data_IF_556658587951
#
_entry.id   IF_556658587951
#
_cell.length_a   1.000
_cell.length_b   1.000
_cell.length_c   1.000
_cell.angle_alpha   90.00
_cell.angle_beta   90.00
_cell.angle_gamma   90.00
#
_symmetry.space_group_name_H-M   'P 1'
#
loop_
_entity.id
_entity.type
_entity.pdbx_description
1 polymer ?
#
# COMPACT_ATOMS: atom_id res chain seq x y z
N UNK A 1 -1.26 2.94 9.97
CA UNK A 1 -0.50 3.85 8.91
C UNK A 1 -1.98 4.42 8.47
N UNK A 2 -2.91 4.49 8.17
CA UNK A 2 -3.95 5.94 7.82
C UNK A 2 -3.95 6.88 8.91
N UNK A 3 -4.18 6.35 10.17
CA UNK A 3 -3.84 7.83 11.05
C UNK A 3 -2.62 8.32 11.09
N UNK A 4 -1.53 7.56 11.12
CA UNK A 4 0.03 8.25 11.31
C UNK A 4 0.56 8.40 10.37
N UNK A 5 0.51 8.09 9.46
CA UNK A 5 1.55 7.93 8.22
C UNK A 5 1.04 8.71 6.95
N UNK A 6 0.00 7.93 6.21
CA UNK A 6 -0.76 9.00 5.34
C UNK A 6 -0.93 10.15 5.13
N UNK A 7 -1.12 11.17 6.51
CA UNK A 7 -1.19 12.15 6.24
C UNK A 7 -0.03 12.65 6.47
N UNK A 8 0.89 12.66 6.60
CA UNK A 8 2.40 13.46 7.12
C UNK A 8 2.84 13.57 5.81
N UNK A 9 3.14 14.94 5.26
CA UNK A 9 3.41 15.64 4.37
C UNK A 9 4.46 15.01 3.17
N UNK A 10 5.03 14.42 3.62
CA UNK A 10 6.35 13.64 2.83
C UNK A 10 5.27 12.03 2.39
N UNK A 11 4.50 11.44 3.02
CA UNK A 11 4.19 10.66 2.40
C UNK A 11 2.68 10.49 1.35
N UNK A 12 1.68 11.57 1.99
CA UNK A 12 0.96 12.19 1.29
C UNK A 12 1.08 12.66 -0.36
N UNK A 13 2.39 13.92 -0.16
CA UNK A 13 2.75 14.21 -1.42
C UNK A 13 3.28 13.27 -2.38
N UNK A 14 4.01 12.09 -2.21
CA UNK A 14 3.96 10.79 -3.25
C UNK A 14 2.69 10.30 -3.65
N UNK A 15 1.63 9.86 -2.34
CA UNK A 15 0.73 9.04 -2.49
C UNK A 15 -0.40 10.12 -3.61
N UNK A 16 0.12 11.30 -4.29
CA UNK A 16 -0.51 12.12 -4.91
C UNK A 16 -0.04 12.26 -6.88
N UNK A 17 0.72 11.32 -6.58
CA UNK A 17 0.64 10.62 -7.82
C UNK A 17 0.00 9.37 -8.85
N UNK A 18 0.27 8.73 -7.50
CA UNK A 18 -0.85 7.28 -7.72
C UNK A 18 -1.88 7.39 -7.79
N UNK A 19 -2.40 6.12 -8.58
CA UNK A 19 -4.46 6.07 -8.36
C UNK A 19 -4.61 5.00 -6.98
N UNK A 20 -5.01 5.38 -6.09
CA UNK A 20 -5.12 4.97 -4.82
C UNK A 20 -6.48 4.38 -4.50
N UNK A 21 -5.78 2.60 -4.57
CA UNK A 21 -7.12 1.81 -4.04
C UNK A 21 -6.83 1.21 -2.57
N UNK A 22 -8.34 1.19 -2.16
CA UNK A 22 -8.28 0.41 -0.73
C UNK A 22 -9.65 -0.70 -0.70
N UNK A 23 -9.09 -1.99 -0.32
CA UNK A 23 -9.64 -2.76 0.20
C UNK A 23 -9.96 -2.90 1.57
N UNK A 24 -11.30 -2.80 2.35
CA UNK A 24 -11.11 -2.29 3.54
C UNK A 24 -11.74 -4.61 3.81
N UNK A 25 -11.02 -4.78 4.49
CA UNK A 25 -10.60 -6.76 4.46
C UNK A 25 -11.22 -6.58 6.03
N UNK A 26 -11.72 -5.60 7.05
CA UNK A 26 -11.89 -5.81 8.49
C UNK A 26 -12.97 -7.02 8.73
N UNK A 27 -13.75 -7.27 8.14
CA UNK A 27 -15.11 -8.47 8.19
C UNK A 27 -14.30 -9.88 8.13
N UNK A 28 -13.11 -9.35 7.29
CA UNK A 28 -12.47 -10.98 7.18
C UNK A 28 -13.53 -12.21 6.47
N UNK A 29 -14.08 -11.97 5.14
CA UNK A 29 -14.78 -13.03 5.06
C UNK A 29 -13.90 -13.82 3.75
N UNK A 30 -14.66 -14.79 3.53
CA UNK A 30 -13.93 -16.02 2.57
C UNK A 30 -13.11 -15.19 1.40
N UNK A 31 -13.91 -14.05 0.82
CA UNK A 31 -13.58 -13.33 -0.15
C UNK A 31 -12.39 -12.39 -0.14
N UNK A 32 -12.66 -12.13 1.42
CA UNK A 32 -11.58 -10.83 1.47
C UNK A 32 -10.06 -12.00 2.32
N UNK A 33 -10.40 -13.55 2.48
CA UNK A 33 -8.68 -14.02 2.63
C UNK A 33 -8.45 -14.70 1.19
N UNK A 34 -9.03 -14.90 0.62
CA UNK A 34 -8.92 -15.15 -0.84
C UNK A 34 -8.41 -13.76 -1.35
N UNK A 35 -8.50 -12.87 -1.16
CA UNK A 35 -7.76 -11.94 -1.73
C UNK A 35 -6.77 -11.21 -1.21
N UNK A 36 -6.30 -11.40 0.31
CA UNK A 36 -5.45 -11.43 0.36
C UNK A 36 -4.25 -12.34 0.05
N UNK A 37 -4.84 -13.99 -0.11
CA UNK A 37 -4.04 -14.92 -0.75
C UNK A 37 -3.56 -14.91 -2.32
N UNK A 38 -4.00 -14.72 -2.86
CA UNK A 38 -3.85 -13.90 -4.10
C UNK A 38 -2.43 -12.92 -4.45
N UNK A 39 -2.72 -12.04 -2.76
CA UNK A 39 -1.35 -11.37 -2.86
C UNK A 39 -0.39 -11.79 -1.93
N UNK A 40 -0.53 -12.62 -1.61
CA UNK A 40 0.27 -13.59 -0.56
C UNK A 40 0.17 -12.26 0.76
N UNK A 41 -0.37 -11.87 1.17
CA UNK A 41 -0.80 -11.04 2.50
C UNK A 41 -1.61 -12.24 3.60
N UNK A 42 -1.16 -12.15 4.78
CA UNK A 42 -1.94 -12.80 5.68
C UNK A 42 -2.86 -11.82 6.83
N UNK A 43 -2.26 -10.15 6.36
CA UNK A 43 -3.56 -9.60 6.72
C UNK A 43 -2.80 -7.74 6.64
N UNK A 44 -3.48 -7.09 6.92
CA UNK A 44 -2.97 -5.46 6.44
C UNK A 44 -2.22 -5.27 7.97
N UNK A 45 -0.99 -4.37 8.32
CA UNK A 45 -0.83 -3.00 6.82
C UNK A 45 -0.31 -4.07 5.57
N UNK A 46 -0.55 -4.16 4.82
CA UNK A 46 -0.15 -4.76 3.44
C UNK A 46 -0.73 -3.78 2.60
N UNK A 47 0.40 -3.06 1.56
CA UNK A 47 0.05 -1.75 0.22
C UNK A 47 1.08 -1.99 -1.12
N UNK A 48 0.44 -2.71 -1.99
CA UNK A 48 1.27 -3.29 -3.08
C UNK A 48 1.21 -2.18 -3.73
N UNK A 49 2.45 -2.05 -4.63
CA UNK A 49 2.99 -0.92 -5.50
C UNK A 49 2.87 -1.11 -7.01
N UNK A 50 1.87 -1.25 -7.93
CA UNK A 50 2.02 -0.88 -9.19
C UNK A 50 2.91 -0.43 -10.40
N UNK A 51 3.45 -0.75 -10.90
CA UNK A 51 4.00 0.38 -12.18
C UNK A 51 3.07 0.49 -13.21
N UNK A 52 3.24 1.40 -13.78
CA UNK A 52 2.20 1.88 -15.02
C UNK A 52 2.26 1.19 -16.35
N UNK A 53 2.62 -0.30 -16.04
CA UNK A 53 2.15 -1.13 -16.80
C UNK A 53 1.51 -2.19 -16.01
N UNK A 54 0.76 -1.88 -14.88
CA UNK A 54 0.20 -2.72 -13.89
C UNK A 54 0.50 -4.01 -13.82
N UNK A 55 1.35 -3.86 -13.24
CA UNK A 55 2.87 -4.88 -12.92
C UNK A 55 3.17 -4.45 -11.24
N UNK A 56 2.99 -5.05 -10.33
CA UNK A 56 3.82 -4.81 -9.00
C UNK A 56 5.20 -4.91 -9.28
N UNK A 57 5.64 -3.71 -8.48
CA UNK A 57 7.02 -3.35 -8.50
C UNK A 57 7.43 -3.18 -7.58
N UNK A 58 6.68 -3.16 -5.93
CA UNK A 58 7.56 -3.08 -5.10
C UNK A 58 5.81 -3.28 -3.94
N UNK A 59 6.40 -3.89 -2.68
CA UNK A 59 4.92 -3.87 -1.75
C UNK A 59 5.84 -3.69 0.22
N UNK A 60 4.55 -2.98 0.54
CA UNK A 60 5.26 -2.26 1.82
C UNK A 60 4.30 -3.43 2.90
N UNK A 61 4.98 -4.03 3.58
CA UNK A 61 4.77 -4.95 4.66
C UNK A 61 4.59 -4.96 5.97
N UNK A 62 3.46 -4.56 6.63
CA UNK A 62 3.60 -4.09 8.44
C UNK A 62 3.84 -2.56 8.47
N UNK A 63 3.67 -2.45 9.67
CA UNK A 63 4.07 -0.47 9.95
C UNK A 63 5.89 0.20 9.03
N UNK A 64 5.53 0.75 8.23
CA UNK A 64 6.49 1.97 7.80
C UNK A 64 6.46 3.65 8.18
N UNK A 65 6.88 3.90 8.85
CA UNK A 65 7.57 5.84 9.21
C UNK A 65 7.21 6.36 7.78
N UNK A 66 7.09 7.57 7.95
CA UNK A 66 6.04 8.09 6.49
C UNK A 66 7.09 8.71 5.82
N UNK A 67 9.01 8.85 6.12
CA UNK A 67 9.87 8.89 5.19
C UNK A 67 10.38 7.76 4.76
N UNK A 68 10.40 6.18 5.71
CA UNK A 68 10.86 5.06 4.42
C UNK A 68 9.69 5.11 3.66
N UNK A 69 7.91 5.38 4.03
CA UNK A 69 7.14 4.82 2.86
C UNK A 69 7.20 5.77 1.76
N UNK A 70 7.59 7.12 1.72
CA UNK A 70 7.37 7.89 0.91
C UNK A 70 8.63 7.66 0.06
N UNK A 71 9.89 7.19 0.01
CA UNK A 71 11.15 6.31 -0.58
C UNK A 71 10.71 5.38 -1.05
N UNK A 72 10.18 4.73 -0.69
CA UNK A 72 9.44 3.44 -1.38
C UNK A 72 8.60 3.62 -2.54
N UNK A 73 7.42 4.56 -2.49
CA UNK A 73 6.30 5.29 -3.44
C UNK A 73 7.88 5.68 -4.44
N UNK A 74 8.54 6.89 -4.05
CA UNK A 74 9.36 7.27 -5.03
C UNK A 74 9.85 6.36 -5.78
N UNK A 75 9.96 5.22 -5.68
CA UNK A 75 11.49 4.23 -6.38
C UNK A 75 10.09 3.77 -7.45
N UNK A 76 8.86 3.78 -7.36
CA UNK A 76 7.69 3.40 -8.09
C UNK A 76 7.23 4.74 -9.38
N UNK A 77 6.93 5.84 -9.07
CA UNK A 77 6.46 6.31 -9.17
C UNK A 77 7.87 7.27 -10.64
N UNK A 78 8.67 6.95 -10.68
CA UNK A 78 10.05 7.30 -11.58
C UNK A 78 9.91 6.03 -12.49
#
# INVERSE_FOLDING_TARGET
MEADVFPQQQAAAQMQRFVLLRADVTANTPEHQALLKRFGLFGPPGIILFDSQSRESNRVVGYTPADAFARELAKVAN
#
